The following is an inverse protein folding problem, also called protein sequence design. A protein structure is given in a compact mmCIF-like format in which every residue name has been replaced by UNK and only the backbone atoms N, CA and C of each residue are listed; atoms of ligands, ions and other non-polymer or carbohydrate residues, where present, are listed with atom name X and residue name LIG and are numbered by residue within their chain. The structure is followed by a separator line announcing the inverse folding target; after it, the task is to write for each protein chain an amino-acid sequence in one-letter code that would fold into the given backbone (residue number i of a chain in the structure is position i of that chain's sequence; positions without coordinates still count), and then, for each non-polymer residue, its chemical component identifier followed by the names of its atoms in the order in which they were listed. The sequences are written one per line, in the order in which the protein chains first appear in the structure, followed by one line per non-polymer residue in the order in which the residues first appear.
data_IF_317258034886
#
_entry.id   IF_317258034886
#
_cell.length_a   1.000
_cell.length_b   1.000
_cell.length_c   1.000
_cell.angle_alpha   90.00
_cell.angle_beta   90.00
_cell.angle_gamma   90.00
#
_symmetry.space_group_name_H-M   'P 1'
#
loop_
_entity.id
_entity.type
_entity.pdbx_description
1 polymer ?
#
# COMPACT_ATOMS: atom_id res chain seq x y z
N UNK A 1 12.11 -9.81 -0.90
CA UNK A 1 12.38 -10.25 0.22
C UNK A 1 13.09 -11.33 0.29
N UNK A 2 12.15 -12.78 0.58
CA UNK A 2 11.87 -13.53 0.79
C UNK A 2 13.10 -14.43 0.65
N UNK A 3 13.24 -14.50 -0.77
CA UNK A 3 14.79 -15.09 -1.22
C UNK A 3 15.81 -13.96 -1.41
N UNK A 4 16.17 -12.78 -0.85
CA UNK A 4 16.97 -12.15 -0.40
C UNK A 4 18.03 -12.77 0.34
N UNK A 5 19.55 -13.42 0.10
CA UNK A 5 20.55 -13.94 1.10
C UNK A 5 21.03 -12.88 1.52
N UNK A 6 20.21 -12.01 2.25
CA UNK A 6 21.14 -11.03 3.50
C UNK A 6 20.82 -11.54 4.52
N UNK A 7 21.71 -10.51 5.30
CA UNK A 7 21.38 -10.64 7.05
C UNK A 7 19.82 -9.86 7.33
N UNK A 8 19.29 -10.17 7.97
CA UNK A 8 18.00 -9.72 8.73
C UNK A 8 17.78 -8.44 8.79
N UNK A 9 19.24 -7.89 9.51
CA UNK A 9 18.76 -6.45 9.71
C UNK A 9 19.12 -5.44 8.45
N UNK A 10 19.86 -6.07 7.26
CA UNK A 10 19.75 -5.58 5.88
C UNK A 10 18.44 -5.45 5.22
N UNK A 11 17.65 -6.61 5.67
CA UNK A 11 16.47 -6.53 5.16
C UNK A 11 15.59 -5.88 5.43
N UNK A 12 15.40 -5.56 6.82
CA UNK A 12 14.52 -4.28 8.18
C UNK A 12 15.09 -3.14 7.54
N UNK A 13 16.33 -2.81 6.79
CA UNK A 13 16.81 -1.43 6.60
C UNK A 13 16.51 -1.06 4.87
N UNK A 14 16.26 -2.09 3.69
CA UNK A 14 15.44 -2.31 2.71
C UNK A 14 14.36 -1.80 2.74
N UNK A 15 13.63 -2.74 3.87
CA UNK A 15 11.72 -2.06 4.29
C UNK A 15 12.00 -0.79 4.52
N UNK A 16 12.79 -0.40 5.30
CA UNK A 16 12.74 1.33 6.20
C UNK A 16 12.69 2.01 4.90
N UNK A 17 13.69 2.05 4.02
CA UNK A 17 14.06 2.89 3.05
C UNK A 17 13.10 2.80 1.74
N UNK A 18 12.55 1.72 1.66
CA UNK A 18 11.08 1.29 1.11
C UNK A 18 9.95 2.37 1.70
N UNK A 19 9.83 2.23 2.64
CA UNK A 19 8.73 2.80 3.16
C UNK A 19 8.61 4.33 3.55
N UNK A 20 10.02 4.69 3.39
CA UNK A 20 10.36 6.54 3.75
C UNK A 20 10.34 6.96 2.25
N UNK A 21 10.01 6.10 0.90
CA UNK A 21 10.40 6.58 -0.46
C UNK A 21 11.72 6.55 -0.79
N UNK A 22 12.82 6.75 0.24
CA UNK A 22 13.86 7.11 -0.23
C UNK A 22 14.70 5.92 -0.76
N UNK A 23 14.57 6.02 -2.14
CA UNK A 23 15.21 5.26 -3.23
C UNK A 23 16.20 5.49 -3.86
N UNK A 24 16.92 6.62 -3.18
CA UNK A 24 19.03 7.01 -3.07
C UNK A 24 19.19 6.06 -2.32
N UNK A 25 19.18 6.02 -0.94
CA UNK A 25 19.83 5.25 -0.18
C UNK A 25 19.41 3.72 0.02
N UNK A 26 18.48 3.79 -0.99
CA UNK A 26 18.18 2.37 -1.35
C UNK A 26 19.29 1.72 -2.06
N UNK A 27 19.21 2.52 -3.21
CA UNK A 27 20.23 2.09 -4.21
C UNK A 27 21.41 1.89 -4.20
N UNK A 28 22.34 2.86 -3.25
CA UNK A 28 23.59 3.08 -2.35
C UNK A 28 23.37 1.61 -1.72
N UNK A 29 22.45 1.41 -1.01
CA UNK A 29 22.70 -0.06 -0.24
C UNK A 29 22.82 -1.40 -0.76
N UNK A 30 21.74 -0.98 -2.20
CA UNK A 30 21.67 -2.34 -3.00
C UNK A 30 23.10 -2.37 -4.18
N UNK A 31 23.37 -1.50 -4.12
CA UNK A 31 25.41 -1.20 -4.90
C UNK A 31 25.96 -1.77 -4.17
N UNK A 32 26.18 -2.30 -2.48
CA UNK A 32 26.65 -2.75 -1.97
C UNK A 32 26.47 -4.44 -2.05
N UNK A 33 25.57 -5.04 -2.04
CA UNK A 33 24.51 -6.55 -2.45
C UNK A 33 24.84 -6.98 -3.51
N UNK A 34 25.24 -8.23 -3.24
CA UNK A 34 25.68 -9.11 -4.82
C UNK A 34 24.01 -8.51 -5.92
N UNK A 35 24.89 -8.46 -6.89
CA UNK A 35 23.96 -8.27 -8.12
C UNK A 35 23.07 -9.69 -8.57
N UNK A 36 21.55 -9.62 -7.83
CA UNK A 36 20.87 -10.87 -8.10
C UNK A 36 19.58 -10.11 -8.95
N UNK A 37 18.37 -11.54 -9.01
CA UNK A 37 17.05 -11.11 -9.66
C UNK A 37 16.51 -10.13 -8.58
N UNK A 38 16.51 -10.84 -7.00
CA UNK A 38 15.96 -9.56 -6.48
C UNK A 38 16.57 -8.06 -6.26
N UNK A 39 17.73 -8.08 -6.11
CA UNK A 39 18.29 -6.65 -6.29
C UNK A 39 17.85 -5.60 -7.42
N UNK A 40 17.74 -6.17 -8.78
CA UNK A 40 17.20 -5.69 -9.68
C UNK A 40 16.09 -5.63 -9.54
N UNK A 41 14.79 -6.20 -9.12
CA UNK A 41 13.36 -6.19 -8.50
C UNK A 41 13.27 -4.39 -7.89
N UNK A 42 14.33 -5.06 -6.44
CA UNK A 42 13.78 -3.68 -5.68
C UNK A 42 14.71 -2.21 -5.99
N UNK A 43 15.70 -2.44 -7.33
CA UNK A 43 15.60 -0.76 -8.19
C UNK A 43 14.78 -0.90 -9.10
N UNK A 44 13.74 -1.40 -9.42
CA UNK A 44 12.93 -0.99 -10.29
C UNK A 44 11.63 -0.71 -9.48
N UNK A 45 11.22 -0.48 -7.95
CA UNK A 45 9.83 -0.46 -7.23
C UNK A 45 9.86 1.22 -7.40
N UNK A 46 10.46 1.60 -7.64
CA UNK A 46 10.20 3.73 -7.49
C UNK A 46 9.57 3.49 -8.69
N UNK A 47 9.66 2.71 -9.91
CA UNK A 47 8.77 3.31 -11.13
C UNK A 47 7.74 2.00 -10.89
N UNK A 48 7.52 1.39 -10.09
CA UNK A 48 6.19 0.77 -10.10
C UNK A 48 5.17 1.03 -9.49
N UNK A 49 4.68 2.23 -9.92
CA UNK A 49 3.85 2.99 -9.65
C UNK A 49 3.20 3.76 -10.57
N UNK A 50 1.80 3.65 -11.04
CA UNK A 50 0.87 4.46 -12.05
C UNK A 50 -0.62 3.64 -12.14
N UNK A 51 -0.65 3.70 -13.79
CA UNK A 51 -1.70 3.03 -13.64
C UNK A 51 -1.34 1.60 -13.94
N UNK A 52 -2.70 0.72 -14.94
CA UNK A 52 -2.82 -0.24 -14.64
C UNK A 52 -1.26 -1.21 -15.56
N UNK A 53 -0.24 -0.54 -16.56
CA UNK A 53 0.77 -0.91 -16.62
C UNK A 53 1.65 -1.09 -15.85
N UNK A 54 1.90 -0.77 -14.58
CA UNK A 54 2.52 -0.89 -13.49
C UNK A 54 2.37 -2.58 -13.57
N UNK A 55 1.37 -3.06 -13.52
CA UNK A 55 1.62 -4.95 -13.85
C UNK A 55 1.92 -5.88 -14.89
N UNK A 56 1.98 -4.61 -16.05
CA UNK A 56 2.45 -5.83 -16.82
C UNK A 56 4.34 -5.63 -16.77
N UNK A 57 5.04 -4.10 -16.97
CA UNK A 57 6.17 -4.56 -15.95
C UNK A 57 6.89 -5.20 -14.99
N UNK A 58 5.79 -5.42 -13.70
CA UNK A 58 5.67 -5.90 -12.66
C UNK A 58 5.92 -7.74 -13.44
N UNK A 59 5.48 -7.94 -14.12
CA UNK A 59 5.20 -9.18 -14.54
C UNK A 59 6.98 -9.53 -15.11
N UNK A 60 6.85 -8.88 -16.41
CA UNK A 60 8.82 -8.85 -16.72
C UNK A 60 9.52 -8.95 -16.08
N UNK A 61 9.62 -8.15 -14.88
CA UNK A 61 10.36 -8.84 -13.96
C UNK A 61 10.43 -10.06 -12.78
N UNK A 62 9.22 -10.88 -13.03
CA UNK A 62 9.02 -11.99 -11.93
C UNK A 62 8.65 -12.76 -12.96
N UNK A 63 9.27 -13.41 -14.15
CA UNK A 63 9.49 -14.06 -15.23
C UNK A 63 9.31 -15.87 -14.64
N UNK A 64 9.20 -16.31 -13.23
CA UNK A 64 8.82 -17.56 -12.57
C UNK A 64 7.64 -17.50 -12.58
N UNK A 65 6.53 -17.05 -12.56
CA UNK A 65 5.16 -16.66 -11.73
C UNK A 65 5.16 -16.83 -10.42
N UNK A 66 6.46 -16.68 -9.68
CA UNK A 66 6.38 -16.30 -8.50
C UNK A 66 5.04 -15.05 -7.84
N UNK A 67 5.06 -14.32 -8.73
CA UNK A 67 4.57 -13.29 -8.29
C UNK A 67 3.05 -12.96 -9.41
N UNK A 68 2.25 -13.89 -10.04
CA UNK A 68 1.52 -14.23 -10.73
C UNK A 68 0.06 -14.22 -10.42
N UNK A 69 -0.18 -14.79 -8.96
CA UNK A 69 -1.25 -14.80 -8.42
C UNK A 69 -1.64 -13.25 -8.04
N UNK A 70 -1.15 -12.82 -7.11
CA UNK A 70 -0.94 -11.23 -6.79
C UNK A 70 -1.02 -10.14 -7.55
N UNK A 71 -0.22 -10.29 -8.48
CA UNK A 71 -0.59 -9.45 -9.69
C UNK A 71 -1.73 -9.52 -10.20
N UNK A 72 -2.67 -10.86 -10.41
CA UNK A 72 -3.71 -11.30 -11.04
C UNK A 72 -4.91 -10.71 -9.73
N UNK A 73 -4.76 -10.62 -8.75
CA UNK A 73 -5.53 -10.56 -7.45
C UNK A 73 -6.15 -8.99 -7.38
N UNK A 74 -4.61 -8.03 -7.52
CA UNK A 74 -4.15 -6.59 -8.17
C UNK A 74 -5.33 -5.85 -9.26
N UNK A 75 -5.06 -7.01 -10.56
CA UNK A 75 -5.50 -6.28 -12.01
C UNK A 75 -7.07 -6.85 -11.64
N UNK A 76 -7.60 -7.84 -11.08
CA UNK A 76 -9.21 -8.14 -10.52
C UNK A 76 -9.98 -7.00 -9.95
N UNK A 77 -9.15 -6.52 -8.50
CA UNK A 77 -9.44 -5.19 -7.66
C UNK A 77 -9.62 -3.69 -8.93
N UNK A 78 -8.45 -3.56 -9.09
CA UNK A 78 -8.48 -2.57 -10.12
C UNK A 78 -9.11 -2.22 -11.09
N UNK A 79 -9.72 -3.32 -11.99
CA UNK A 79 -10.83 -3.60 -13.09
C UNK A 79 -12.48 -3.53 -12.35
N UNK A 80 -12.38 -3.79 -11.46
CA UNK A 80 -13.75 -3.90 -10.65
C UNK A 80 -14.03 -2.42 -10.40
N UNK A 81 -12.85 -1.77 -9.56
CA UNK A 81 -12.85 0.17 -9.09
C UNK A 81 -13.24 0.55 -10.61
N UNK A 82 -12.35 0.49 -11.57
CA UNK A 82 -12.83 1.16 -12.52
C UNK A 82 -14.44 0.93 -13.19
N UNK A 83 -15.27 -0.46 -13.08
CA UNK A 83 -16.18 -0.86 -13.44
C UNK A 83 -17.28 0.21 -12.76
N UNK A 84 -16.66 0.17 -11.05
CA UNK A 84 -17.22 1.81 -10.41
C UNK A 84 -17.11 3.13 -10.77
N UNK A 85 -16.36 3.41 -12.00
CA UNK A 85 -16.25 4.96 -12.12
C UNK A 85 -14.91 5.07 -11.32
N UNK A 86 -14.40 4.57 -11.11
CA UNK A 86 -13.10 5.02 -9.95
C UNK A 86 -11.84 4.93 -10.74
N UNK A 87 -11.82 5.12 -11.72
CA UNK A 87 -10.29 5.07 -12.73
C UNK A 87 -9.21 5.73 -12.32
N UNK A 88 -9.74 6.97 -12.25
CA UNK A 88 -9.41 8.56 -12.39
C UNK A 88 -8.80 8.67 -10.84
N UNK A 89 -9.33 7.73 -9.77
CA UNK A 89 -8.97 8.31 -8.54
C UNK A 89 -8.25 7.25 -7.73
N UNK A 90 -7.81 6.34 -8.64
CA UNK A 90 -7.31 5.23 -8.24
C UNK A 90 -5.97 4.53 -8.75
N UNK A 91 -4.53 4.64 -8.15
CA UNK A 91 -3.43 4.39 -9.01
C UNK A 91 -2.86 3.26 -7.70
N UNK A 92 -2.20 2.43 -8.76
CA UNK A 92 -1.44 0.98 -8.11
C UNK A 92 0.46 1.87 -7.99
N UNK A 93 0.55 1.07 -6.57
CA UNK A 93 2.06 1.12 -6.25
C UNK A 93 2.36 -0.16 -5.53
N UNK A 94 3.42 -0.24 -6.02
CA UNK A 94 3.91 -1.92 -6.03
C UNK A 94 5.17 -1.74 -4.65
N UNK A 95 5.57 -0.45 -4.61
CA UNK A 95 6.51 -0.22 -3.47
C UNK A 95 6.11 -0.16 -1.93
N UNK A 96 4.58 -0.01 -1.97
CA UNK A 96 3.99 0.36 -0.95
C UNK A 96 4.55 -1.02 0.12
N UNK A 97 5.17 -1.17 1.39
CA UNK A 97 5.23 -1.56 2.09
C UNK A 97 5.11 -1.00 3.69
N UNK A 98 4.12 -2.55 4.46
CA UNK A 98 3.65 -2.23 5.67
C UNK A 98 4.44 -2.69 6.52
N UNK A 99 4.91 -2.25 7.62
CA UNK A 99 4.87 -2.90 9.15
C UNK A 99 4.42 -3.95 10.05
N UNK A 100 3.04 -3.47 9.65
CA UNK A 100 2.09 -4.15 10.19
C UNK A 100 1.79 -5.66 9.92
N UNK A 101 2.43 -6.60 10.70
CA UNK A 101 2.88 -8.11 10.32
C UNK A 101 0.96 -8.62 10.32
N UNK A 102 -0.40 -7.85 10.28
CA UNK A 102 -1.38 -8.25 10.38
C UNK A 102 -2.47 -8.31 8.98
N UNK A 103 -1.75 -7.63 8.25
CA UNK A 103 -2.46 -7.57 6.69
C UNK A 103 -1.79 -8.94 5.71
N UNK A 104 -2.79 -9.29 5.26
CA UNK A 104 -2.92 -10.31 4.54
C UNK A 104 -2.73 -10.39 3.08
N UNK A 105 -3.61 -9.03 2.52
CA UNK A 105 -3.83 -8.63 1.36
C UNK A 105 -3.57 -7.50 1.20
N UNK A 106 -4.40 -6.79 0.02
CA UNK A 106 -3.87 -5.65 -0.28
C UNK A 106 -3.92 -4.99 0.74
N UNK A 107 -2.93 -3.47 0.67
CA UNK A 107 -2.92 -2.30 1.72
C UNK A 107 -3.34 -1.39 0.40
N UNK A 108 -4.00 -0.16 1.32
CA UNK A 108 -4.28 0.91 0.38
C UNK A 108 -4.29 2.39 1.52
N UNK A 109 -3.72 2.99 0.69
CA UNK A 109 -3.84 4.97 1.48
C UNK A 109 -4.97 5.81 0.41
N UNK A 110 -4.97 6.66 1.08
CA UNK A 110 -5.82 7.82 0.73
C UNK A 110 -5.10 9.24 0.59
N UNK A 111 -5.55 9.72 -0.24
CA UNK A 111 -4.88 11.56 -0.04
C UNK A 111 -6.06 12.02 -0.60
N UNK A 112 -5.73 13.67 -0.08
CA UNK A 112 -6.44 14.26 -0.50
C UNK A 112 -5.76 15.08 -1.75
N UNK A 113 -6.47 15.72 -3.16
CA UNK A 113 -5.58 16.97 -3.99
C UNK A 113 -4.95 18.08 -2.98
N UNK A 114 -3.86 18.92 -3.19
CA UNK A 114 -3.43 19.77 -2.50
C UNK A 114 -2.96 19.17 -0.85
N UNK A 115 -2.89 18.04 -0.57
CA UNK A 115 -2.28 17.86 0.70
C UNK A 115 -1.43 16.77 0.33
N UNK A 116 -0.02 16.77 0.94
CA UNK A 116 1.09 15.75 0.83
C UNK A 116 0.99 14.43 1.59
N UNK A 117 0.09 14.50 2.42
CA UNK A 117 -0.60 13.57 3.89
C UNK A 117 -1.73 12.94 3.43
N UNK A 118 -1.26 11.67 4.07
CA UNK A 118 -2.27 10.14 4.05
C UNK A 118 -3.23 10.76 4.83
N UNK A 119 -4.55 11.05 4.26
CA UNK A 119 -5.87 10.99 5.28
C UNK A 119 -6.66 9.70 5.65
N UNK A 120 -6.22 8.88 4.70
CA UNK A 120 -6.86 7.41 4.62
C UNK A 120 -5.82 6.42 4.76
N UNK A 121 -5.84 5.02 5.74
CA UNK A 121 -5.59 4.30 5.67
C UNK A 121 -5.80 2.69 5.95
N UNK A 122 -5.42 2.05 5.19
CA UNK A 122 -6.23 0.08 5.33
C UNK A 122 -5.69 -0.74 4.74
N UNK A 123 -6.27 -2.30 4.74
CA UNK A 123 -6.00 -3.18 4.04
C UNK A 123 -6.68 -4.24 4.60
N UNK A 124 -6.52 -5.57 3.89
CA UNK A 124 -7.18 -6.91 3.67
C UNK A 124 -6.17 -7.43 5.04
N UNK A 125 -7.11 -8.22 6.29
CA UNK A 125 -6.43 -9.04 6.99
C UNK A 125 -7.42 -10.28 7.10
N UNK A 126 -7.07 -11.09 7.29
CA UNK A 126 -7.58 -12.48 6.97
C UNK A 126 -7.53 -12.86 8.71
N UNK A 127 -6.37 -13.46 9.38
CA UNK A 127 -6.17 -13.84 10.20
C UNK A 127 -6.09 -13.28 11.94
N UNK A 128 -6.72 -12.14 11.29
CA UNK A 128 -6.49 -10.92 12.77
C UNK A 128 -7.92 -11.30 13.68
N UNK A 129 -9.27 -11.81 13.22
CA UNK A 129 -10.43 -11.68 13.85
C UNK A 129 -9.94 -13.77 14.39
N UNK A 130 -9.51 -14.45 14.04
CA UNK A 130 -8.68 -15.54 14.47
C UNK A 130 -8.51 -15.57 16.35
N UNK A 131 -7.44 -14.42 16.27
CA UNK A 131 -6.83 -14.35 17.16
C UNK A 131 -7.92 -13.95 18.44
N UNK A 132 -8.81 -13.65 18.21
CA UNK A 132 -10.58 -13.34 18.87
C UNK A 132 -11.50 -14.62 18.74
N UNK A 133 -11.01 -15.62 18.71
CA UNK A 133 -12.10 -17.13 18.03
C UNK A 133 -12.92 -17.16 17.56
N UNK A 134 -12.98 -15.99 16.03
CA UNK A 134 -13.82 -16.34 14.80
C UNK A 134 -12.56 -16.12 13.31
N UNK A 135 -12.51 -17.14 12.76
CA UNK A 135 -11.63 -16.72 11.94
C UNK A 135 -12.91 -16.50 10.51
N UNK A 136 -12.57 -15.31 10.17
CA UNK A 136 -13.18 -14.30 9.31
C UNK A 136 -12.15 -13.39 8.36
N UNK A 137 -11.95 -13.87 6.76
CA UNK A 137 -11.45 -11.66 6.60
C UNK A 137 -12.41 -10.90 6.83
N UNK A 138 -11.46 -10.04 7.00
CA UNK A 138 -11.83 -8.54 6.90
C UNK A 138 -10.86 -7.85 6.09
N UNK A 139 -11.80 -6.35 6.19
CA UNK A 139 -11.17 -5.86 5.25
C UNK A 139 -11.30 -4.19 6.05
N UNK A 140 -10.26 -3.38 6.57
CA UNK A 140 -10.50 -2.30 7.34
C UNK A 140 -10.13 -0.77 7.29
N UNK A 141 -10.26 0.39 7.42
CA UNK A 141 -9.19 1.55 7.73
C UNK A 141 -9.50 2.52 8.56
N UNK A 142 -8.78 2.96 8.97
CA UNK A 142 -8.62 4.54 9.63
C UNK A 142 -7.85 5.46 9.00
N UNK A 143 -9.37 6.96 9.35
CA UNK A 143 -9.48 8.30 8.62
C UNK A 143 -8.39 9.00 9.72
N UNK A 144 -7.63 9.97 9.41
CA UNK A 144 -7.30 10.90 10.07
C UNK A 144 -7.81 12.27 9.95
N UNK A 145 -8.82 12.46 10.64
CA UNK A 145 -9.67 13.49 10.93
C UNK A 145 -8.88 14.89 10.45
N UNK A 146 -7.76 15.41 11.29
CA UNK A 146 -6.80 15.95 11.72
C UNK A 146 -6.30 16.44 10.21
N UNK A 147 -6.05 15.55 9.33
CA UNK A 147 -5.45 15.58 8.48
C UNK A 147 -6.46 15.91 7.36
N UNK A 148 -7.84 15.40 7.24
CA UNK A 148 -8.75 15.86 6.74
C UNK A 148 -9.16 17.41 7.09
N UNK A 149 -9.25 17.70 8.24
CA UNK A 149 -9.91 19.00 8.73
C UNK A 149 -8.71 20.15 8.54
N UNK A 150 -7.61 19.70 7.76
CA UNK A 150 -6.46 20.80 7.62
C UNK A 150 -6.57 21.41 5.88
N UNK A 151 -7.21 20.38 5.27
CA UNK A 151 -7.57 20.19 3.87
C UNK A 151 -9.23 20.73 3.04
N UNK A 152 -10.20 20.77 4.65
CA UNK A 152 -10.89 21.30 4.44
C UNK A 152 -11.47 22.99 4.15
N UNK A 153 -11.41 23.89 2.97
CA UNK A 153 -11.72 24.74 3.29
C UNK A 153 -13.14 25.42 3.66
N UNK A 154 -14.26 24.72 3.66
CA UNK A 154 -15.49 25.17 3.81
C UNK A 154 -15.47 25.75 5.70
N UNK A 155 -16.27 26.89 5.48
CA UNK A 155 -16.68 27.06 6.97
C UNK A 155 -17.36 26.23 7.36
N UNK A 156 -17.04 25.31 9.06
CA UNK A 156 -17.94 24.68 9.16
C UNK A 156 -19.26 25.79 10.20
N UNK A 157 -20.00 25.76 9.82
CA UNK A 157 -21.35 26.61 10.39
C UNK A 157 -22.03 25.69 11.60
N UNK A 158 -21.40 26.39 12.67
CA UNK A 158 -21.20 25.94 14.18
C UNK A 158 -22.83 25.99 15.02
N UNK A 159 -23.82 26.77 13.79
CA UNK A 159 -25.26 27.07 13.97
C UNK A 159 -26.04 25.54 14.16
N UNK A 160 -25.36 24.66 13.60
CA UNK A 160 -26.00 23.26 13.15
C UNK A 160 -25.77 22.76 14.43
N UNK A 161 -27.10 22.14 15.47
CA UNK A 161 -26.76 21.03 16.41
C UNK A 161 -26.07 20.33 15.99
N UNK A 162 -25.15 19.55 16.95
CA UNK A 162 -23.79 18.09 16.40
C UNK A 162 -25.69 16.86 17.48
N UNK A 163 -26.28 16.33 16.13
CA UNK A 163 -27.10 15.30 16.41
C UNK A 163 -26.12 13.80 16.75
N UNK A 164 -25.60 13.18 17.52
CA UNK A 164 -24.59 12.02 17.93
C UNK A 164 -25.98 10.89 18.38
N UNK A 165 -26.07 10.24 17.35
CA UNK A 165 -27.33 9.11 17.12
C UNK A 165 -26.16 7.64 18.06
N UNK A 166 -26.93 7.57 19.05
CA UNK A 166 -26.07 6.35 19.51
C UNK A 166 -27.22 5.38 19.13
N UNK A 167 -26.28 4.26 18.84
CA UNK A 167 -27.26 2.96 18.32
C UNK A 167 -27.07 1.50 19.29
N UNK A 168 -27.58 1.23 20.55
CA UNK A 168 -27.61 -0.35 20.98
C UNK A 168 -26.74 -0.89 20.34
#
# INVERSE_FOLDING_TARGET
LRNLNVKPAVKAEICHLIEQKNFAALGDLLDTLEDCRETRVLRRLPRLFGGPEVLDEARELYTDGGADASLQYIKTLYDTLCAAGLQEQVLLDLGIVNRSNYYTGVIFRGYVQGSGLTVLSGGRYDNLLGEFGTDKPAIGFAVDVSAVTDVLHEEINLDRPLRIALTK
#
